data_IF_224172509252
#
_entry.id   IF_224172509252
#
_cell.length_a   1.000
_cell.length_b   1.000
_cell.length_c   1.000
_cell.angle_alpha   90.00
_cell.angle_beta   90.00
_cell.angle_gamma   90.00
#
_symmetry.space_group_name_H-M   'P 1'
#
loop_
_entity.id
_entity.type
_entity.pdbx_description
1 polymer ?
#
# COMPACT_ATOMS: atom_id res chain seq x y z
N UNK A 1 38.20 10.16 -0.86
CA UNK A 1 37.37 11.55 -1.02
C UNK A 1 36.00 11.62 -0.80
N UNK A 2 36.36 12.21 0.12
CA UNK A 2 34.51 12.00 1.19
C UNK A 2 34.04 13.81 0.85
N UNK A 3 32.74 13.56 0.42
CA UNK A 3 31.78 15.14 0.82
C UNK A 3 31.03 14.88 -0.87
N UNK A 4 29.91 15.12 -0.51
CA UNK A 4 29.05 16.27 -0.95
C UNK A 4 27.26 15.23 -1.09
N UNK A 5 26.61 14.77 0.38
CA UNK A 5 25.17 14.47 0.64
C UNK A 5 24.71 15.78 1.90
N UNK A 6 25.66 16.81 2.43
CA UNK A 6 25.08 17.29 3.44
C UNK A 6 24.55 18.83 3.18
N UNK A 7 23.73 19.07 2.68
CA UNK A 7 23.60 20.26 2.29
C UNK A 7 21.23 19.93 1.71
N UNK A 8 20.25 20.70 2.34
CA UNK A 8 18.98 20.09 2.60
C UNK A 8 18.34 18.99 2.96
N UNK A 9 18.27 18.65 4.08
CA UNK A 9 17.71 17.61 4.79
C UNK A 9 17.14 18.56 6.08
N UNK A 10 15.96 19.16 6.56
CA UNK A 10 15.42 19.69 8.02
C UNK A 10 15.03 18.52 8.81
N UNK A 11 15.25 17.31 8.26
CA UNK A 11 14.66 15.96 9.32
C UNK A 11 15.98 15.11 9.60
N UNK A 12 15.71 15.13 11.47
CA UNK A 12 16.97 14.64 11.87
C UNK A 12 16.27 12.90 12.21
N UNK A 13 17.21 12.41 11.81
CA UNK A 13 16.69 10.42 11.96
C UNK A 13 15.71 10.31 12.58
N UNK A 14 15.94 10.86 14.26
CA UNK A 14 14.74 10.89 15.61
C UNK A 14 13.56 11.45 14.99
N UNK A 15 13.21 11.85 13.96
CA UNK A 15 11.66 11.96 13.65
C UNK A 15 11.25 11.42 12.66
N UNK A 16 11.80 9.85 12.14
CA UNK A 16 11.02 9.21 11.30
C UNK A 16 10.45 8.22 12.25
N UNK A 17 9.35 8.49 13.14
CA UNK A 17 8.94 7.92 14.11
C UNK A 17 7.70 7.22 13.29
N UNK A 18 7.39 6.03 13.47
CA UNK A 18 5.92 5.27 12.44
C UNK A 18 4.98 5.57 13.35
N UNK A 19 3.58 6.39 12.93
CA UNK A 19 2.49 6.64 13.99
C UNK A 19 1.62 5.79 13.73
N UNK A 20 0.51 5.47 14.34
CA UNK A 20 -0.66 4.55 14.28
C UNK A 20 -1.91 5.57 13.70
N UNK A 21 -2.71 4.84 12.75
CA UNK A 21 -3.92 5.21 12.06
C UNK A 21 -4.44 6.38 13.10
N UNK A 22 -4.80 7.55 12.82
CA UNK A 22 -6.00 8.06 13.75
C UNK A 22 -7.09 7.04 13.70
N UNK A 23 -8.16 7.60 15.20
CA UNK A 23 -8.85 6.82 15.77
C UNK A 23 -10.21 6.63 14.44
N UNK A 24 -10.52 5.52 15.03
CA UNK A 24 -11.69 4.74 14.44
C UNK A 24 -10.96 4.63 12.29
N UNK A 25 -9.98 4.54 12.55
CA UNK A 25 -9.24 4.15 11.10
C UNK A 25 -8.60 2.75 11.04
N UNK A 26 -8.55 2.07 10.51
CA UNK A 26 -7.64 0.38 10.25
C UNK A 26 -6.70 1.26 8.91
N UNK A 27 -5.60 0.73 9.52
CA UNK A 27 -4.37 0.72 8.71
C UNK A 27 -4.50 -0.73 7.99
N UNK A 28 -4.02 -0.64 6.93
CA UNK A 28 -3.31 -2.11 5.86
C UNK A 28 -2.21 -1.68 5.20
N UNK A 29 -1.00 -2.57 5.60
CA UNK A 29 0.33 -2.69 5.04
C UNK A 29 0.31 -3.27 4.10
N UNK A 30 0.98 -3.02 3.51
CA UNK A 30 0.82 -4.16 2.18
C UNK A 30 1.99 -4.27 1.49
N UNK A 31 2.98 -5.51 0.90
CA UNK A 31 4.25 -5.75 0.56
C UNK A 31 3.85 -6.96 -0.45
N UNK A 32 5.23 -7.08 -1.36
CA UNK A 32 5.42 -8.11 -1.78
C UNK A 32 6.93 -8.29 -2.51
N UNK A 33 6.69 -9.95 -2.02
CA UNK A 33 8.06 -10.59 -2.39
C UNK A 33 8.18 -11.22 -3.54
N UNK A 34 8.84 -10.99 -4.28
CA UNK A 34 9.45 -11.71 -5.59
C UNK A 34 10.32 -12.86 -5.11
N UNK A 35 10.17 -13.75 -6.21
CA UNK A 35 10.87 -14.96 -6.40
C UNK A 35 11.31 -14.91 -7.93
N UNK A 36 11.96 -16.18 -8.04
CA UNK A 36 12.57 -16.87 -9.46
C UNK A 36 11.77 -16.65 -10.89
N UNK A 37 9.96 -17.42 -9.95
CA UNK A 37 9.24 -18.01 -10.96
C UNK A 37 7.68 -17.13 -10.61
N UNK A 38 7.70 -16.46 -9.17
CA UNK A 38 6.58 -16.10 -8.73
C UNK A 38 6.74 -15.17 -7.60
N UNK A 39 5.59 -14.40 -6.82
CA UNK A 39 5.45 -13.68 -5.93
C UNK A 39 4.80 -14.18 -4.64
N UNK A 40 4.78 -13.55 -3.84
CA UNK A 40 4.05 -13.33 -2.63
C UNK A 40 3.96 -12.14 -2.25
N UNK A 41 2.16 -12.00 -2.03
CA UNK A 41 2.01 -10.73 -1.44
C UNK A 41 1.18 -10.67 -0.24
N UNK A 42 1.30 -10.13 0.79
CA UNK A 42 0.93 -9.85 2.04
C UNK A 42 0.50 -8.76 2.62
N UNK A 43 -0.53 -8.90 3.22
CA UNK A 43 -1.09 -7.45 4.32
C UNK A 43 -1.07 -7.63 6.01
N UNK A 44 -0.89 -6.80 6.11
CA UNK A 44 -0.63 -6.34 7.91
C UNK A 44 -2.03 -5.24 8.08
N UNK A 45 -2.36 -6.07 9.05
CA UNK A 45 -3.58 -4.75 9.29
C UNK A 45 -3.31 -4.37 10.91
N UNK A 46 -3.77 -3.33 11.04
CA UNK A 46 -3.26 -2.57 12.35
C UNK A 46 -4.56 -1.53 12.64
N UNK A 47 -4.51 -1.62 14.21
CA UNK A 47 -5.42 -0.68 14.90
C UNK A 47 -4.71 0.97 15.15
N UNK A 48 -5.65 1.50 15.45
CA UNK A 48 -5.40 2.90 16.02
C UNK A 48 -4.57 3.00 17.19
N UNK A 49 -4.25 1.96 17.93
CA UNK A 49 -2.87 1.39 18.66
C UNK A 49 -1.80 1.47 18.32
N UNK A 50 -1.89 1.27 16.71
CA UNK A 50 -0.26 0.46 15.89
C UNK A 50 -0.63 -1.03 16.03
N UNK A 51 -1.28 -1.98 16.98
CA UNK A 51 -1.12 -3.16 17.38
C UNK A 51 -1.06 -4.09 16.26
N UNK A 52 -0.67 -4.75 15.52
CA UNK A 52 -1.23 -5.58 14.57
C UNK A 52 -2.55 -6.36 14.92
N UNK A 53 -3.57 -6.62 14.66
CA UNK A 53 -4.63 -7.27 14.68
C UNK A 53 -5.12 -8.16 13.85
N UNK A 54 -4.70 -8.15 12.25
CA UNK A 54 -4.79 -9.53 11.60
C UNK A 54 -3.32 -9.32 10.29
N UNK A 55 -3.21 -10.27 9.92
CA UNK A 55 -2.33 -10.31 8.68
C UNK A 55 -2.58 -11.89 7.66
N UNK A 56 -2.59 -11.22 6.51
CA UNK A 56 -2.62 -12.29 5.35
C UNK A 56 -1.14 -12.30 4.54
N UNK A 57 -1.29 -13.88 3.83
CA UNK A 57 -0.33 -13.96 3.28
C UNK A 57 -0.98 -15.04 2.00
N UNK A 58 -0.20 -14.45 0.72
CA UNK A 58 -0.91 -15.33 -0.21
C UNK A 58 0.24 -16.17 -1.15
N UNK A 59 0.35 -16.82 -2.23
CA UNK A 59 1.35 -16.76 -3.57
C UNK A 59 0.43 -15.94 -4.53
N UNK A 60 1.11 -15.36 -5.55
CA UNK A 60 0.64 -14.73 -6.54
C UNK A 60 1.98 -14.89 -7.81
N UNK A 61 0.96 -15.15 -8.48
CA UNK A 61 1.80 -15.70 -10.05
C UNK A 61 2.07 -14.40 -11.10
N UNK A 62 3.08 -13.72 -10.78
CA UNK A 62 3.91 -12.58 -11.59
C UNK A 62 5.26 -12.84 -10.91
N UNK A 63 5.79 -12.42 -12.10
CA UNK A 63 7.03 -11.83 -11.75
C UNK A 63 7.57 -10.18 -11.54
N UNK A 64 6.82 -9.80 -12.44
CA UNK A 64 6.62 -8.14 -11.97
C UNK A 64 6.35 -7.45 -10.78
N UNK A 65 7.64 -7.05 -9.85
CA UNK A 65 7.13 -6.60 -8.63
C UNK A 65 6.36 -5.03 -8.80
N UNK A 66 6.02 -4.75 -9.48
CA UNK A 66 5.19 -3.53 -10.28
C UNK A 66 3.73 -4.05 -9.79
N UNK A 67 3.31 -4.64 -11.10
CA UNK A 67 2.14 -5.70 -10.95
C UNK A 67 1.59 -6.80 -9.26
N UNK A 68 2.71 -6.99 -8.79
CA UNK A 68 2.97 -7.79 -7.55
C UNK A 68 2.14 -6.83 -6.55
N UNK A 69 3.21 -5.66 -6.37
CA UNK A 69 2.35 -4.47 -5.42
C UNK A 69 1.26 -4.19 -5.84
N UNK A 70 0.97 -3.43 -6.72
CA UNK A 70 -0.38 -3.21 -7.05
C UNK A 70 -1.24 -3.98 -7.10
N UNK A 71 -1.38 -5.78 -7.07
CA UNK A 71 -2.48 -6.36 -6.40
C UNK A 71 -2.42 -6.50 -4.91
N UNK A 72 -1.26 -6.67 -4.59
CA UNK A 72 -1.17 -6.17 -3.56
C UNK A 72 -2.25 -5.27 -2.50
N UNK A 73 -1.99 -4.17 -3.06
CA UNK A 73 -3.56 -3.18 -2.68
C UNK A 73 -4.67 -3.30 -3.19
N UNK A 74 -4.69 -3.85 -4.26
CA UNK A 74 -6.50 -4.53 -4.55
C UNK A 74 -6.64 -5.50 -3.64
N UNK A 75 -5.65 -6.54 -3.08
CA UNK A 75 -6.24 -7.58 -2.16
C UNK A 75 -6.43 -6.59 -0.94
N UNK A 76 -5.46 -5.98 -0.66
CA UNK A 76 -6.26 -5.49 1.08
C UNK A 76 -7.13 -4.85 1.11
N UNK A 77 -7.87 -4.15 0.00
CA UNK A 77 -8.69 -3.57 -0.46
C UNK A 77 -9.90 -4.62 -0.31
N UNK A 78 -9.88 -5.87 -0.69
CA UNK A 78 -10.88 -6.73 -1.15
C UNK A 78 -11.16 -7.30 0.89
N UNK A 79 -10.08 -7.18 1.38
CA UNK A 79 -10.21 -7.55 2.75
C UNK A 79 -10.49 -6.95 3.51
N UNK A 80 -10.35 -5.52 3.27
CA UNK A 80 -11.26 -4.60 4.28
C UNK A 80 -12.31 -5.11 3.95
N UNK A 81 -13.24 -4.91 2.95
CA UNK A 81 -14.64 -5.59 2.36
C UNK A 81 -15.42 -6.45 3.20
N UNK A 82 -14.38 -7.63 2.87
CA UNK A 82 -14.69 -8.80 3.88
C UNK A 82 -14.83 -8.77 5.07
N UNK A 83 -14.19 -7.79 5.95
CA UNK A 83 -14.14 -7.86 6.94
C UNK A 83 -14.98 -6.48 7.41
N UNK A 84 -15.58 -5.84 6.58
CA UNK A 84 -16.50 -4.85 7.18
C UNK A 84 -16.12 -3.74 7.89
N UNK A 85 -14.72 -3.62 7.02
CA UNK A 85 -14.33 -2.22 7.76
C UNK A 85 -14.78 -1.11 7.11
N UNK A 86 -14.97 -0.02 7.33
CA UNK A 86 -15.45 0.98 6.69
C UNK A 86 -14.85 2.62 6.58
N UNK A 87 -13.51 2.45 7.36
CA UNK A 87 -12.74 3.93 7.39
C UNK A 87 -11.07 2.83 7.54
N UNK A 88 -10.72 2.99 6.17
CA UNK A 88 -8.78 2.35 5.63
C UNK A 88 -8.18 3.30 5.25
N UNK A 89 -6.68 3.30 5.66
CA UNK A 89 -5.68 3.85 5.01
C UNK A 89 -4.92 2.13 4.44
N UNK A 90 -4.68 2.44 3.41
CA UNK A 90 -3.71 1.56 2.74
C UNK A 90 -1.98 2.00 2.61
N UNK A 91 -1.20 1.40 3.06
CA UNK A 91 -0.26 1.86 2.99
C UNK A 91 0.80 0.62 2.26
N UNK A 92 1.51 0.91 0.97
CA UNK A 92 2.53 0.52 0.20
C UNK A 92 3.85 1.38 0.07
N UNK A 93 5.16 0.81 0.07
CA UNK A 93 6.58 0.87 -0.21
C UNK A 93 6.49 1.57 -1.89
N UNK A 94 5.30 0.40 -2.68
CA UNK A 94 5.37 1.15 -4.23
C UNK A 94 4.74 2.93 -4.58
N UNK A 95 5.49 3.67 -4.44
CA UNK A 95 5.44 5.01 -4.53
C UNK A 95 4.63 5.15 -5.97
N UNK A 96 5.30 3.72 -7.12
CA UNK A 96 4.52 4.21 -8.04
C UNK A 96 2.90 3.79 -8.29
N UNK A 97 2.54 2.51 -7.13
CA UNK A 97 1.36 2.43 -7.31
C UNK A 97 0.11 3.52 -6.71
N UNK A 98 0.74 3.85 -5.78
CA UNK A 98 0.64 4.89 -4.93
C UNK A 98 -0.23 6.11 -5.77
N UNK A 99 1.13 6.54 -6.39
CA UNK A 99 0.91 7.86 -7.85
C UNK A 99 -0.33 7.26 -8.18
N UNK A 100 -0.37 6.45 -9.04
CA UNK A 100 -1.17 5.99 -9.75
C UNK A 100 -2.46 5.93 -9.51
N UNK A 101 -2.81 5.82 -8.07
CA UNK A 101 -3.82 5.29 -6.97
C UNK A 101 -4.45 7.08 -6.83
N UNK A 102 -3.47 7.88 -6.60
CA UNK A 102 -3.85 8.94 -6.37
C UNK A 102 -4.07 10.02 -7.29
N UNK A 103 -3.68 9.78 -8.57
CA UNK A 103 -3.50 10.89 -9.84
C UNK A 103 -3.90 9.87 -10.93
N UNK A 104 -5.03 10.71 -11.60
CA UNK A 104 -5.29 10.27 -13.07
C UNK A 104 -4.22 9.86 -14.27
N UNK A 105 -3.03 9.20 -14.53
CA UNK A 105 -2.33 9.13 -15.12
C UNK A 105 -2.81 7.99 -16.52
N UNK A 106 -3.69 8.35 -17.06
CA UNK A 106 -4.23 7.36 -17.99
C UNK A 106 -3.22 6.92 -19.18
N UNK A 107 -2.28 7.09 -19.34
CA UNK A 107 -1.23 6.92 -20.34
C UNK A 107 0.10 6.47 -20.46
N UNK A 108 0.86 5.94 -18.95
CA UNK A 108 1.71 5.53 -19.05
C UNK A 108 2.29 3.95 -18.45
N UNK A 109 1.31 3.43 -17.75
CA UNK A 109 1.27 2.00 -16.99
C UNK A 109 0.17 1.05 -16.75
N UNK A 110 0.17 0.45 -18.86
CA UNK A 110 -1.02 -0.29 -18.69
C UNK A 110 -1.00 -1.97 -18.12
N UNK A 111 0.03 -2.02 -17.42
CA UNK A 111 0.36 -2.86 -16.76
C UNK A 111 -0.59 -3.34 -15.36
N UNK A 112 -0.59 -2.37 -14.27
CA UNK A 112 -1.23 -2.32 -13.41
C UNK A 112 -2.59 -1.56 -13.56
N UNK A 113 -3.17 -1.33 -14.95
CA UNK A 113 -4.22 0.28 -15.13
C UNK A 113 -5.31 -0.90 -14.34
N UNK A 114 -5.29 -1.56 -14.60
CA UNK A 114 -6.99 -2.69 -14.30
C UNK A 114 -7.13 -2.99 -12.81
N UNK A 115 -5.67 -3.24 -12.25
CA UNK A 115 -5.89 -3.15 -10.89
C UNK A 115 -5.99 -2.03 -9.92
N UNK A 116 -5.43 -1.08 -10.33
CA UNK A 116 -5.43 0.33 -9.64
C UNK A 116 -6.96 0.97 -10.04
N UNK A 117 -7.72 0.46 -11.28
CA UNK A 117 -8.77 0.94 -11.36
C UNK A 117 -10.19 0.11 -10.78
N UNK A 118 -9.74 -0.88 -10.42
CA UNK A 118 -10.79 -1.99 -9.79
C UNK A 118 -10.65 -1.42 -7.78
N UNK A 119 -9.35 -1.56 -8.16
CA UNK A 119 -8.82 -0.79 -6.79
C UNK A 119 -9.59 0.76 -6.53
N UNK A 120 -9.91 1.67 -6.92
CA UNK A 120 -10.12 2.64 -7.20
C UNK A 120 -11.43 2.67 -7.10
N UNK A 121 -12.12 1.68 -7.51
CA UNK A 121 -13.54 1.14 -8.00
C UNK A 121 -14.29 1.31 -6.47
N UNK A 122 -13.38 -0.12 -5.72
CA UNK A 122 -14.00 -0.59 -4.73
C UNK A 122 -13.69 0.47 -3.41
N UNK A 123 -12.52 1.42 -3.56
CA UNK A 123 -12.19 2.38 -2.00
C UNK A 123 -13.58 2.83 -2.14
N UNK A 124 -14.03 3.31 -3.18
CA UNK A 124 -15.14 4.28 -3.63
C UNK A 124 -16.43 4.16 -2.99
N UNK A 125 -16.26 3.05 -2.16
CA UNK A 125 -17.61 1.96 -1.30
C UNK A 125 -17.48 2.78 0.10
N UNK A 126 -16.11 3.24 0.92
CA UNK A 126 -15.56 3.04 1.75
C UNK A 126 -15.85 5.11 2.22
N UNK A 127 -16.86 4.65 3.83
CA UNK A 127 -16.83 6.29 4.72
C UNK A 127 -15.81 6.73 4.18
N UNK A 128 -14.88 5.60 4.39
CA UNK A 128 -12.90 6.87 4.00
C UNK A 128 -11.84 5.62 3.51
N UNK A 129 -11.39 6.08 2.67
CA UNK A 129 -10.12 5.57 2.32
C UNK A 129 -9.10 6.41 1.67
N UNK A 130 -8.02 6.29 2.14
CA UNK A 130 -6.54 6.92 1.73
C UNK A 130 -5.57 6.11 1.41
N UNK A 131 -4.58 6.56 0.48
CA UNK A 131 -3.43 5.81 -0.09
C UNK A 131 -2.07 6.24 0.46
N UNK A 132 -1.11 5.68 1.17
CA UNK A 132 -0.09 6.23 1.01
C UNK A 132 1.12 5.31 1.04
#
# INVERSE_FOLDING_TARGET
MQKLWAEHSLFTPKDLKWLPPPHGIVKLNVDAAIFHSSACIAVIVRNESGLIIKAWAKPFNSIDPLVAEAAAILWAIQIAKMESWNAITVESDSKVCVDFLLQDFSASRWSIAILCDDAKALAAEFSFCSFS
#
